data_IF_070940651144
#
_entry.id   IF_070940651144
#
_cell.length_a   1.000
_cell.length_b   1.000
_cell.length_c   1.000
_cell.angle_alpha   90.00
_cell.angle_beta   90.00
_cell.angle_gamma   90.00
#
_symmetry.space_group_name_H-M   'P 1'
#
loop_
_entity.id
_entity.type
_entity.pdbx_description
1 polymer ?
#
# COMPACT_ATOMS: atom_id res chain seq x y z
N UNK A 1 5.40 27.49 -18.06
CA UNK A 1 5.24 26.35 -16.91
C UNK A 1 3.98 25.82 -18.26
N UNK A 2 4.16 23.98 -18.05
CA UNK A 2 3.84 23.89 -18.28
C UNK A 2 2.74 22.72 -17.72
N UNK A 3 1.25 22.96 -18.19
CA UNK A 3 0.30 22.50 -17.20
C UNK A 3 0.59 21.02 -16.93
N UNK A 4 0.06 20.62 -15.87
CA UNK A 4 0.13 19.12 -15.08
C UNK A 4 -0.63 18.44 -16.22
N UNK A 5 -2.04 18.88 -17.28
CA UNK A 5 -2.10 18.89 -18.03
C UNK A 5 -1.81 18.21 -19.44
N UNK A 6 -1.15 18.87 -19.67
CA UNK A 6 -0.15 18.70 -20.80
C UNK A 6 0.64 16.97 -20.62
N UNK A 7 1.05 16.98 -19.20
CA UNK A 7 1.45 15.54 -18.97
C UNK A 7 0.57 14.55 -19.80
N UNK A 8 -0.95 14.30 -19.87
CA UNK A 8 -1.76 13.55 -20.20
C UNK A 8 -1.44 13.27 -21.66
N UNK A 9 -1.59 12.14 -22.12
CA UNK A 9 -1.92 11.58 -23.58
C UNK A 9 -2.86 11.99 -24.38
N UNK A 10 -3.06 12.72 -25.52
CA UNK A 10 -3.71 12.89 -26.01
C UNK A 10 -5.44 11.87 -25.94
N UNK A 11 -5.17 10.73 -26.12
CA UNK A 11 -6.52 10.35 -25.60
C UNK A 11 -7.02 10.06 -24.40
N UNK A 12 -6.30 10.38 -23.05
CA UNK A 12 -6.17 10.49 -21.77
C UNK A 12 -6.85 11.91 -21.76
N UNK A 13 -6.67 12.95 -22.23
CA UNK A 13 -7.27 14.31 -22.35
C UNK A 13 -8.91 14.40 -22.92
N UNK A 14 -9.07 13.51 -24.43
CA UNK A 14 -10.47 13.10 -25.06
C UNK A 14 -11.29 12.29 -24.00
N UNK A 15 -10.71 11.85 -23.12
CA UNK A 15 -11.70 10.93 -22.07
C UNK A 15 -11.82 11.69 -21.09
N UNK A 16 -11.27 12.80 -20.58
CA UNK A 16 -11.21 13.06 -19.26
C UNK A 16 -12.66 14.50 -20.01
N UNK A 17 -11.99 15.22 -21.19
CA UNK A 17 -12.80 16.15 -21.20
C UNK A 17 -14.51 15.05 -21.88
N UNK A 18 -14.39 14.35 -22.25
CA UNK A 18 -15.58 13.85 -22.08
C UNK A 18 -16.58 13.44 -20.86
N UNK A 19 -15.75 13.12 -20.16
CA UNK A 19 -16.32 11.95 -18.70
C UNK A 19 -16.92 13.76 -18.02
N UNK A 20 -15.38 14.98 -17.77
CA UNK A 20 -15.82 15.78 -17.19
C UNK A 20 -15.22 17.19 -17.81
N UNK A 21 -16.73 17.72 -18.57
CA UNK A 21 -16.93 18.40 -19.56
C UNK A 21 -16.40 19.72 -18.79
N UNK A 22 -15.54 20.20 -19.44
CA UNK A 22 -15.03 21.91 -18.36
C UNK A 22 -14.39 21.84 -17.42
N UNK A 23 -13.97 20.84 -17.04
CA UNK A 23 -13.12 21.02 -15.62
C UNK A 23 -11.99 21.66 -15.76
N UNK A 24 -11.41 21.82 -14.68
CA UNK A 24 -10.46 23.20 -14.15
C UNK A 24 -9.45 21.96 -13.13
N UNK A 25 -8.45 22.13 -13.46
CA UNK A 25 -6.70 22.00 -12.37
C UNK A 25 -7.10 22.63 -11.18
N UNK A 26 -7.41 21.85 -10.15
CA UNK A 26 -7.40 22.30 -8.77
C UNK A 26 -5.94 22.47 -8.32
N UNK A 27 -5.41 21.23 -8.31
CA UNK A 27 -4.14 20.73 -7.75
C UNK A 27 -3.43 19.74 -8.62
N UNK A 28 -1.91 19.65 -8.28
CA UNK A 28 -1.18 18.60 -8.97
C UNK A 28 -0.42 18.10 -7.69
N UNK A 29 -0.73 16.40 -7.56
CA UNK A 29 -0.52 15.77 -6.79
C UNK A 29 0.53 14.67 -6.86
N UNK A 30 1.06 14.27 -8.62
CA UNK A 30 1.72 13.68 -9.36
C UNK A 30 3.14 13.85 -8.20
N UNK A 31 3.85 14.35 -7.66
CA UNK A 31 4.85 14.38 -6.90
C UNK A 31 4.93 13.55 -5.60
N UNK A 32 3.38 13.37 -5.13
CA UNK A 32 3.64 12.04 -4.07
C UNK A 32 2.78 11.00 -4.56
N UNK A 33 3.50 10.87 -5.64
CA UNK A 33 3.07 9.56 -6.68
C UNK A 33 4.71 9.02 -6.85
N UNK A 34 4.13 7.51 -7.42
CA UNK A 34 5.73 7.15 -8.15
C UNK A 34 5.80 7.39 -9.47
N UNK A 35 7.13 7.77 -9.68
CA UNK A 35 7.31 7.92 -11.33
C UNK A 35 6.87 7.07 -12.25
N UNK A 36 6.43 7.90 -13.25
CA UNK A 36 5.07 7.47 -14.33
C UNK A 36 3.86 7.53 -13.72
N UNK A 37 3.11 7.86 -12.79
CA UNK A 37 2.15 8.55 -12.13
C UNK A 37 1.85 9.67 -12.51
N UNK A 38 0.90 10.24 -12.90
CA UNK A 38 -0.12 11.39 -12.74
C UNK A 38 -1.35 11.79 -11.84
N UNK A 39 -1.20 12.40 -11.13
CA UNK A 39 -2.40 12.40 -9.97
C UNK A 39 -2.84 13.95 -9.76
N UNK A 40 -3.93 14.13 -10.56
CA UNK A 40 -4.58 15.40 -10.36
C UNK A 40 -5.87 15.69 -10.10
N UNK A 41 -5.95 16.83 -9.08
CA UNK A 41 -7.29 17.07 -8.34
C UNK A 41 -7.85 17.80 -9.77
N UNK A 42 -9.23 17.81 -9.69
CA UNK A 42 -10.15 18.61 -10.74
C UNK A 42 -11.46 19.11 -10.35
N UNK A 43 -11.78 20.16 -10.64
CA UNK A 43 -13.29 20.44 -9.70
C UNK A 43 -14.00 20.56 -11.69
N UNK A 44 -15.53 20.43 -11.48
CA UNK A 44 -15.87 20.23 -12.54
C UNK A 44 -17.42 20.70 -11.61
N UNK A 45 -18.07 22.10 -12.26
CA UNK A 45 -19.52 22.22 -11.19
C UNK A 45 -18.63 22.23 -9.66
N UNK A 46 -20.10 21.75 -8.75
CA UNK A 46 -19.37 21.99 -7.14
C UNK A 46 -19.00 20.44 -6.83
N UNK A 47 -18.32 19.56 -7.74
CA UNK A 47 -17.84 18.70 -7.20
C UNK A 47 -16.02 18.56 -7.90
N UNK A 48 -15.27 17.87 -6.99
CA UNK A 48 -14.27 17.19 -7.38
C UNK A 48 -13.82 15.88 -7.22
N UNK A 49 -12.53 15.94 -8.26
CA UNK A 49 -12.48 14.30 -8.95
C UNK A 49 -11.17 14.45 -8.81
N UNK A 50 -10.87 12.98 -8.38
CA UNK A 50 -8.87 12.65 -8.29
C UNK A 50 -9.00 11.88 -9.48
N UNK A 51 -8.08 11.93 -10.48
CA UNK A 51 -7.77 11.87 -11.60
C UNK A 51 -6.06 10.92 -11.28
N UNK A 52 -6.58 9.50 -11.77
CA UNK A 52 -4.90 9.23 -11.96
C UNK A 52 -4.90 8.65 -13.15
N UNK A 53 -3.43 9.00 -13.86
CA UNK A 53 -3.19 8.13 -14.92
C UNK A 53 -1.63 7.47 -14.31
N UNK A 54 -0.95 6.42 -15.90
CA UNK A 54 0.07 5.68 -15.61
C UNK A 54 0.63 5.89 -16.69
N UNK A 55 1.91 5.69 -17.01
CA UNK A 55 2.86 5.13 -18.37
C UNK A 55 2.84 3.65 -18.39
N UNK A 56 3.10 3.54 -19.65
CA UNK A 56 3.70 2.00 -20.27
C UNK A 56 4.20 1.57 -18.74
N UNK A 57 3.30 0.60 -18.55
CA UNK A 57 4.57 -0.49 -17.92
C UNK A 57 4.25 -0.90 -16.04
N UNK A 58 3.68 0.60 -15.85
CA UNK A 58 3.34 0.21 -14.30
C UNK A 58 1.90 -0.22 -14.15
N UNK A 59 2.32 -1.08 -12.91
CA UNK A 59 0.69 -1.89 -12.89
C UNK A 59 -0.19 -1.56 -11.91
N UNK A 60 0.06 0.00 -11.37
CA UNK A 60 -0.46 -0.27 -10.09
C UNK A 60 -1.89 0.39 -10.54
N UNK A 61 -2.24 1.22 -11.79
CA UNK A 61 -3.52 1.58 -11.77
C UNK A 61 -4.44 0.30 -12.35
N UNK A 62 -4.01 -0.95 -12.76
CA UNK A 62 -4.30 -2.27 -13.54
C UNK A 62 -5.32 -2.85 -11.88
N UNK A 63 -4.07 -2.47 -10.43
CA UNK A 63 -4.72 -3.10 -9.00
C UNK A 63 -5.66 -2.40 -8.44
N UNK A 64 -5.20 -0.80 -8.86
CA UNK A 64 -6.44 0.26 -8.31
C UNK A 64 -7.64 -0.11 -8.88
N UNK A 65 -7.58 -0.25 -10.21
CA UNK A 65 -9.03 -0.25 -11.01
C UNK A 65 -9.86 -2.04 -10.42
N UNK A 66 -8.82 -3.11 -10.14
CA UNK A 66 -9.66 -4.32 -9.61
C UNK A 66 -10.25 -3.68 -8.19
N UNK A 67 -9.28 -3.23 -7.55
CA UNK A 67 -10.02 -2.95 -6.33
C UNK A 67 -11.44 -2.09 -6.27
N UNK A 68 -11.15 -0.91 -6.68
CA UNK A 68 -12.64 -0.49 -7.24
C UNK A 68 -13.63 -1.53 -7.54
N UNK A 69 -13.51 -2.21 -8.84
CA UNK A 69 -14.42 -2.81 -9.40
C UNK A 69 -15.47 -4.15 -8.50
N UNK A 70 -14.55 -4.19 -7.44
CA UNK A 70 -14.71 -5.84 -6.65
C UNK A 70 -14.91 -5.69 -4.98
N UNK A 71 -14.09 -4.75 -4.68
CA UNK A 71 -13.15 -4.77 -2.87
C UNK A 71 -13.73 -3.47 -2.48
N UNK A 72 -13.69 -2.42 -3.16
CA UNK A 72 -14.21 -1.20 -2.27
C UNK A 72 -15.04 -1.06 -1.89
N UNK A 73 -16.33 -1.95 -2.28
CA UNK A 73 -17.78 -1.62 -2.01
C UNK A 73 -18.22 -1.15 -0.66
N UNK A 74 -17.54 -1.87 0.07
CA UNK A 74 -17.59 -1.68 1.80
C UNK A 74 -17.72 -0.87 2.22
N UNK A 75 -16.24 0.13 2.13
CA UNK A 75 -15.77 1.38 2.04
C UNK A 75 -15.95 2.29 1.49
N UNK A 76 -16.44 2.35 0.17
CA UNK A 76 -17.37 3.06 -0.39
C UNK A 76 -18.80 3.87 -0.24
N UNK A 77 -19.05 2.51 0.34
CA UNK A 77 -20.96 3.16 0.87
C UNK A 77 -21.13 3.05 1.64
N UNK A 78 -20.05 3.32 2.78
CA UNK A 78 -19.85 3.38 3.92
C UNK A 78 -19.08 5.40 3.89
N UNK A 79 -18.88 5.61 2.76
CA UNK A 79 -18.25 7.61 2.97
C UNK A 79 -16.90 6.82 3.08
N UNK A 80 -15.95 5.56 3.17
CA UNK A 80 -14.76 5.75 3.99
C UNK A 80 -13.63 5.60 2.72
N UNK A 81 -14.42 5.45 1.61
CA UNK A 81 -13.09 5.48 0.71
C UNK A 81 -13.73 6.67 -1.03
N UNK A 82 -12.92 6.73 -1.93
CA UNK A 82 -13.35 7.15 -3.11
C UNK A 82 -14.19 6.38 -3.49
N UNK A 83 -14.97 6.90 -4.39
CA UNK A 83 -16.27 6.04 -5.58
C UNK A 83 -15.12 6.01 -6.98
N UNK A 84 -15.50 5.17 -7.24
CA UNK A 84 -14.86 4.83 -9.03
C UNK A 84 -16.13 5.87 -9.83
N UNK A 85 -15.71 6.83 -10.44
CA UNK A 85 -16.32 7.54 -11.43
C UNK A 85 -16.55 7.24 -12.68
N UNK A 86 -15.43 6.84 -13.48
CA UNK A 86 -14.93 6.72 -14.56
C UNK A 86 -12.98 6.03 -14.70
N UNK A 87 -13.31 4.74 -15.80
CA UNK A 87 -12.04 4.41 -15.95
C UNK A 87 -12.22 3.78 -17.43
N UNK A 88 -10.88 3.69 -18.22
CA UNK A 88 -10.31 2.89 -19.41
C UNK A 88 -9.12 2.20 -18.82
N UNK A 89 -9.31 0.99 -19.25
CA UNK A 89 -7.95 0.85 -19.09
C UNK A 89 -6.45 0.54 -20.17
N UNK A 90 -7.17 1.02 -21.26
CA UNK A 90 -6.44 0.97 -22.12
C UNK A 90 -5.70 2.21 -22.24
N UNK A 91 -6.09 3.37 -22.01
CA UNK A 91 -5.43 4.71 -21.65
C UNK A 91 -5.05 4.71 -19.91
N UNK A 92 -5.06 3.92 -19.67
CA UNK A 92 -4.49 4.01 -17.99
C UNK A 92 -4.99 4.88 -17.34
N UNK A 93 -6.24 5.53 -17.37
CA UNK A 93 -6.81 6.74 -16.84
C UNK A 93 -8.14 5.82 -15.48
N UNK A 94 -7.90 6.52 -14.29
CA UNK A 94 -9.23 6.32 -13.71
C UNK A 94 -9.34 7.95 -12.60
N UNK A 95 -10.79 7.58 -12.79
CA UNK A 95 -11.25 8.98 -12.29
C UNK A 95 -11.96 8.71 -11.29
N UNK A 96 -11.73 9.02 -9.95
CA UNK A 96 -12.60 8.80 -8.99
C UNK A 96 -13.13 10.28 -8.03
N UNK A 97 -14.31 9.70 -7.05
CA UNK A 97 -14.24 11.45 -6.37
C UNK A 97 -12.97 11.19 -5.44
N UNK A 98 -13.29 12.88 -5.04
CA UNK A 98 -12.20 13.53 -4.34
C UNK A 98 -12.75 13.56 -2.84
N UNK A 99 -12.12 12.86 -1.97
CA UNK A 99 -12.19 12.74 -0.48
C UNK A 99 -11.56 14.27 -0.09
N UNK A 100 -12.60 15.11 0.80
CA UNK A 100 -12.09 16.19 1.70
C UNK A 100 -11.46 15.87 2.76
N UNK A 101 -10.12 16.29 2.98
CA UNK A 101 -10.12 16.15 4.78
C UNK A 101 -8.32 16.51 4.73
N UNK A 102 -7.55 16.33 5.62
CA UNK A 102 -6.38 16.30 5.26
C UNK A 102 -5.57 14.94 5.43
N UNK A 103 -4.35 14.77 4.97
CA UNK A 103 -3.49 13.51 5.09
C UNK A 103 -3.15 13.62 6.60
N UNK A 104 -3.79 11.98 7.05
CA UNK A 104 -3.34 11.96 8.76
C UNK A 104 -1.71 11.68 8.67
N UNK A 105 -0.82 11.69 7.84
CA UNK A 105 0.91 11.39 8.13
C UNK A 105 0.94 12.91 8.63
N UNK A 106 0.57 14.07 8.40
CA UNK A 106 0.45 15.59 8.60
C UNK A 106 -0.50 15.86 9.61
N UNK A 107 -1.08 15.56 9.64
CA UNK A 107 -2.61 16.02 10.38
C UNK A 107 -1.55 15.41 12.29
N UNK A 108 -2.72 16.09 12.97
CA UNK A 108 -1.82 16.28 14.55
C UNK A 108 -2.81 15.28 15.11
N UNK A 109 -4.45 14.93 14.62
CA UNK A 109 -5.19 13.73 15.13
C UNK A 109 -4.54 12.45 14.78
N UNK A 110 -3.33 11.95 14.36
CA UNK A 110 -2.40 11.02 13.93
C UNK A 110 -2.06 10.52 15.41
N UNK A 111 -1.93 11.28 16.76
CA UNK A 111 -1.87 10.95 17.61
C UNK A 111 -2.98 9.99 18.51
N UNK A 112 -4.02 10.76 18.05
CA UNK A 112 -4.66 9.65 18.50
C UNK A 112 -5.26 8.26 18.10
N UNK A 113 -5.40 7.63 19.69
CA UNK A 113 -5.65 5.82 19.64
C UNK A 113 -6.95 5.69 18.58
N UNK A 114 -7.81 6.33 18.63
CA UNK A 114 -9.15 6.18 17.98
C UNK A 114 -8.91 6.15 16.35
N UNK A 115 -8.21 6.67 15.79
CA UNK A 115 -7.88 6.78 14.58
C UNK A 115 -6.65 5.19 14.05
N UNK A 116 -6.73 4.56 14.96
CA UNK A 116 -5.95 3.26 15.04
C UNK A 116 -6.94 2.64 14.95
N UNK A 117 -8.03 2.80 15.58
CA UNK A 117 -9.26 1.85 16.04
C UNK A 117 -10.19 1.84 14.87
N UNK A 118 -10.13 2.81 13.94
CA UNK A 118 -11.00 2.94 13.02
C UNK A 118 -9.85 2.40 11.79
N UNK A 119 -8.53 2.28 11.84
CA UNK A 119 -8.06 1.37 10.99
C UNK A 119 -8.28 0.19 10.95
N UNK A 120 -8.19 -0.40 12.23
CA UNK A 120 -8.38 -1.83 12.58
C UNK A 120 -9.59 -2.42 12.23
N UNK A 121 -10.61 -1.25 12.72
CA UNK A 121 -12.04 -1.54 11.97
C UNK A 121 -12.42 -1.40 10.14
N UNK A 122 -11.58 -0.63 9.87
CA UNK A 122 -11.72 -0.59 8.25
C UNK A 122 -11.38 -1.37 7.62
N UNK A 123 -10.22 -2.48 8.41
CA UNK A 123 -8.85 -3.42 7.44
C UNK A 123 -9.85 -4.84 7.89
N UNK A 124 -9.98 -4.77 9.18
CA UNK A 124 -11.08 -5.88 9.56
C UNK A 124 -11.89 -6.04 8.32
N UNK A 125 -12.85 -5.08 8.02
CA UNK A 125 -14.39 -5.06 6.77
C UNK A 125 -13.96 -5.66 5.76
N UNK A 126 -12.36 -5.25 5.55
CA UNK A 126 -12.17 -4.98 3.87
C UNK A 126 -11.57 -6.78 3.63
N UNK A 127 -10.84 -7.71 4.73
CA UNK A 127 -9.97 -8.55 4.90
C UNK A 127 -10.97 -9.60 4.91
N UNK A 128 -12.27 -9.59 5.23
CA UNK A 128 -13.51 -10.67 5.94
C UNK A 128 -14.19 -10.69 4.73
N UNK A 129 -14.17 -10.07 3.14
CA UNK A 129 -14.71 -9.98 2.14
C UNK A 129 -14.85 -11.86 1.49
N UNK A 130 -13.63 -12.13 1.53
CA UNK A 130 -12.93 -13.01 0.97
C UNK A 130 -12.12 -13.87 1.52
N UNK A 131 -11.78 -14.81 1.35
CA UNK A 131 -10.49 -15.93 1.52
C UNK A 131 -9.87 -17.35 0.91
N UNK A 132 -8.86 -17.22 0.49
CA UNK A 132 -8.50 -18.24 -0.54
C UNK A 132 -7.20 -18.68 -0.44
N UNK A 133 -7.24 -20.34 -0.30
CA UNK A 133 -6.25 -21.26 -0.19
C UNK A 133 -5.11 -21.39 -1.06
N UNK A 134 -4.12 -20.55 -0.92
CA UNK A 134 -2.66 -20.84 -1.68
C UNK A 134 -1.67 -21.83 -1.53
N UNK A 135 -1.29 -22.94 -1.92
CA UNK A 135 0.04 -23.69 -2.04
C UNK A 135 1.22 -22.94 -2.37
N UNK A 136 1.58 -22.50 -3.17
CA UNK A 136 2.41 -21.95 -3.63
C UNK A 136 2.76 -20.76 -3.33
N UNK A 137 1.79 -19.57 -2.31
CA UNK A 137 2.34 -18.86 -1.72
C UNK A 137 3.87 -18.23 -1.32
N UNK A 138 3.87 -19.36 -0.16
CA UNK A 138 5.34 -19.44 0.34
C UNK A 138 6.57 -20.17 -0.51
N UNK A 139 6.04 -20.74 -0.97
CA UNK A 139 7.39 -20.99 -1.70
C UNK A 139 8.06 -20.39 -2.59
N UNK A 140 6.67 -19.54 -3.79
CA UNK A 140 7.45 -18.42 -4.02
C UNK A 140 7.90 -17.27 -3.45
N UNK A 141 7.53 -16.90 -2.25
CA UNK A 141 8.43 -15.87 -1.88
C UNK A 141 9.80 -16.34 -1.17
N UNK A 142 10.03 -17.60 -0.42
CA UNK A 142 11.35 -18.07 -0.60
C UNK A 142 12.44 -18.40 -1.25
N UNK A 143 11.46 -18.29 -2.52
CA UNK A 143 12.75 -18.24 -3.86
C UNK A 143 12.60 -17.06 -4.05
N UNK A 144 12.04 -16.25 -4.15
CA UNK A 144 12.04 -14.62 -4.23
C UNK A 144 12.89 -14.39 -3.66
N UNK A 145 13.07 -14.35 -2.13
CA UNK A 145 13.50 -14.12 -1.27
C UNK A 145 15.16 -14.30 -1.64
N UNK A 146 15.37 -16.11 -1.83
CA UNK A 146 16.67 -16.44 -1.81
C UNK A 146 17.20 -15.87 -3.33
N UNK A 147 17.00 -15.30 -4.18
CA UNK A 147 17.10 -14.43 -5.16
C UNK A 147 17.83 -13.69 -5.18
N UNK A 148 17.06 -12.82 -4.11
CA UNK A 148 17.46 -11.22 -3.93
C UNK A 148 18.44 -11.34 -2.95
N UNK A 149 18.85 -12.46 -2.24
CA UNK A 149 20.18 -12.31 -1.09
C UNK A 149 21.54 -12.12 -1.92
N UNK A 150 22.07 -12.62 -2.91
CA UNK A 150 23.08 -12.04 -4.05
C UNK A 150 23.39 -10.72 -4.09
N UNK A 151 22.00 -9.65 -4.31
CA UNK A 151 21.56 -8.79 -4.90
C UNK A 151 21.94 -7.60 -3.31
N UNK A 152 22.00 -8.08 -2.03
CA UNK A 152 21.97 -7.39 -1.11
C UNK A 152 22.62 -6.44 -0.44
N UNK A 153 24.22 -7.22 -1.16
CA UNK A 153 25.17 -6.47 -0.47
C UNK A 153 25.98 -6.78 0.77
N UNK A 154 25.01 -7.74 1.38
CA UNK A 154 25.39 -8.47 2.39
C UNK A 154 26.78 -9.08 3.05
N UNK A 155 27.24 -9.30 3.83
CA UNK A 155 28.60 -10.12 4.28
C UNK A 155 27.97 -11.62 3.99
N UNK A 156 29.08 -12.34 3.42
CA UNK A 156 28.71 -13.97 2.73
C UNK A 156 28.19 -14.85 4.22
N UNK A 157 28.77 -14.25 5.41
CA UNK A 157 28.42 -15.34 6.69
C UNK A 157 26.40 -14.73 7.15
N UNK A 158 26.07 -13.69 6.66
CA UNK A 158 24.99 -12.90 6.99
C UNK A 158 24.46 -14.25 6.07
N UNK A 159 24.68 -13.65 4.69
CA UNK A 159 23.85 -14.23 3.40
C UNK A 159 23.71 -15.90 3.62
N UNK A 160 25.05 -16.65 3.93
CA UNK A 160 24.68 -18.14 4.56
C UNK A 160 23.02 -18.69 5.56
N UNK A 161 23.59 -17.76 6.60
CA UNK A 161 22.72 -17.81 7.96
C UNK A 161 21.20 -17.58 7.18
N UNK A 162 21.10 -16.36 6.70
CA UNK A 162 19.49 -16.01 6.30
C UNK A 162 19.29 -17.14 5.09
N UNK A 163 20.31 -18.12 4.35
CA UNK A 163 19.83 -18.91 3.04
C UNK A 163 19.41 -20.30 3.82
N UNK A 164 20.04 -21.15 4.84
CA UNK A 164 19.68 -21.74 5.45
C UNK A 164 18.50 -21.47 6.36
N UNK A 165 18.60 -20.53 7.20
CA UNK A 165 17.25 -20.08 7.54
C UNK A 165 16.23 -20.33 6.59
N UNK A 166 15.66 -19.12 5.35
CA UNK A 166 14.68 -19.36 4.94
C UNK A 166 14.43 -21.10 4.40
N UNK A 167 16.18 -21.89 3.82
CA UNK A 167 15.58 -22.95 3.56
C UNK A 167 14.91 -23.97 4.43
N UNK A 168 15.23 -23.92 5.85
CA UNK A 168 14.56 -24.47 6.95
C UNK A 168 13.12 -24.10 7.34
N UNK A 169 12.30 -23.25 6.61
CA UNK A 169 10.82 -22.70 6.73
C UNK A 169 9.98 -23.85 6.19
N UNK A 170 8.90 -24.12 6.96
CA UNK A 170 8.07 -24.64 6.16
C UNK A 170 7.43 -23.92 5.26
N UNK A 171 6.36 -24.44 4.54
CA UNK A 171 5.74 -23.89 3.26
C UNK A 171 4.60 -24.17 3.52
N UNK A 172 3.37 -23.80 4.59
CA UNK A 172 2.03 -24.31 4.57
C UNK A 172 1.27 -23.78 3.61
N UNK A 173 0.15 -24.14 3.42
CA UNK A 173 -0.93 -23.67 2.34
C UNK A 173 -1.36 -22.34 3.24
N UNK A 174 -1.21 -21.40 2.77
CA UNK A 174 -1.21 -20.07 3.01
C UNK A 174 -3.23 -19.43 2.85
N UNK A 175 -3.65 -18.88 3.78
CA UNK A 175 -4.86 -18.93 3.72
C UNK A 175 -4.40 -16.91 3.02
N UNK A 176 -4.97 -16.49 1.96
CA UNK A 176 -5.22 -15.06 1.37
C UNK A 176 -6.49 -14.39 1.40
N UNK A 177 -6.34 -13.07 2.07
CA UNK A 177 -7.49 -12.29 2.02
C UNK A 177 -7.51 -10.68 1.25
N UNK A 178 -8.23 -10.44 0.62
CA UNK A 178 -8.05 -8.95 -0.10
C UNK A 178 -6.98 -7.60 0.89
N UNK A 179 -6.07 -7.48 0.77
CA UNK A 179 -5.29 -6.77 0.99
C UNK A 179 -5.18 -5.50 0.69
N UNK A 180 -4.78 -4.22 1.12
CA UNK A 180 -4.37 -2.83 1.11
C UNK A 180 -3.31 -2.62 0.53
N UNK A 181 -2.00 -3.56 0.90
CA UNK A 181 -0.95 -3.60 0.37
C UNK A 181 0.38 -2.05 0.74
N UNK A 182 -0.91 -1.18 1.33
CA UNK A 182 -0.03 0.05 1.78
C UNK A 182 -0.56 0.43 3.00
N UNK A 183 -1.03 -0.46 3.95
CA UNK A 183 -1.55 0.31 5.09
C UNK A 183 -1.01 1.09 6.08
N UNK A 184 -1.06 2.52 6.20
CA UNK A 184 -0.53 3.39 6.86
C UNK A 184 -0.82 5.00 6.62
N UNK A 185 -0.47 5.32 7.90
CA UNK A 185 -1.00 7.24 7.58
C UNK A 185 -0.90 7.75 6.12
N UNK A 186 -0.17 7.22 5.69
CA UNK A 186 -0.11 7.98 4.12
C UNK A 186 -1.21 7.95 2.84
N UNK A 187 -1.32 6.87 3.30
CA UNK A 187 -2.71 6.19 2.53
C UNK A 187 -4.07 6.46 3.61
N UNK A 188 -3.88 6.82 4.35
CA UNK A 188 -5.50 7.44 4.98
C UNK A 188 -5.48 9.52 5.11
N UNK A 189 -6.82 9.75 4.74
CA UNK A 189 -7.26 11.19 4.95
C UNK A 189 -7.98 11.02 6.13
N UNK A 190 -8.06 12.42 6.68
CA UNK A 190 -8.61 12.99 8.09
C UNK A 190 -9.87 13.64 7.79
N UNK A 191 -11.08 13.59 7.72
CA UNK A 191 -11.98 14.38 8.15
C UNK A 191 -12.86 15.01 9.49
N UNK A 192 -12.62 15.48 9.99
CA UNK A 192 -13.35 15.92 11.56
C UNK A 192 -12.92 14.51 12.16
N UNK A 193 -12.14 13.77 12.36
CA UNK A 193 -11.92 12.84 13.26
C UNK A 193 -12.29 11.39 12.69
N UNK A 194 -13.54 11.40 11.45
CA UNK A 194 -13.33 10.28 10.53
C UNK A 194 -12.02 9.90 9.92
N UNK A 195 -11.31 8.62 9.73
CA UNK A 195 -10.41 8.15 8.79
C UNK A 195 -11.27 7.53 7.32
N UNK A 196 -10.56 8.23 6.25
CA UNK A 196 -10.82 7.66 5.07
C UNK A 196 -9.82 7.03 4.47
N UNK A 197 -9.54 6.17 3.74
CA UNK A 197 -8.96 5.02 3.10
C UNK A 197 -8.47 5.51 1.39
N UNK A 198 -7.28 6.08 0.80
CA UNK A 198 -6.78 6.42 -0.43
C UNK A 198 -6.08 5.35 -0.55
N UNK A 199 -5.61 5.14 -1.95
CA UNK A 199 -4.29 4.64 -2.69
C UNK A 199 -4.69 3.29 -2.68
N UNK A 200 -5.64 2.42 -3.53
CA UNK A 200 -5.55 0.88 -3.07
C UNK A 200 -4.47 0.08 -4.39
N UNK A 201 -3.63 1.32 -4.88
CA UNK A 201 -2.17 0.81 -5.97
C UNK A 201 -2.04 -0.69 -5.64
N UNK A 202 -1.70 -0.92 -4.44
CA UNK A 202 -1.27 -1.87 -3.85
C UNK A 202 -1.97 -3.24 -3.87
N UNK A 203 -3.29 -2.74 -3.92
CA UNK A 203 -3.90 -4.21 -3.86
C UNK A 203 -3.55 -5.48 -4.34
N UNK A 204 -3.57 -6.53 -3.68
CA UNK A 204 -3.55 -8.41 -4.21
C UNK A 204 -4.36 -8.90 -2.66
N UNK A 205 -4.14 -10.29 -3.04
CA UNK A 205 -4.63 -11.34 -2.29
C UNK A 205 -3.03 -11.45 -1.84
N UNK A 206 -3.13 -11.58 -0.36
CA UNK A 206 -2.02 -11.65 1.00
C UNK A 206 -2.64 -12.07 2.03
N UNK A 207 -1.78 -12.39 2.74
CA UNK A 207 -2.28 -12.95 4.81
C UNK A 207 -2.67 -11.91 4.92
N UNK A 208 -3.58 -11.49 5.71
CA UNK A 208 -3.68 -10.38 6.63
C UNK A 208 -2.63 -9.48 7.14
N UNK A 209 -1.59 -10.61 8.27
CA UNK A 209 -0.69 -9.99 8.68
C UNK A 209 0.30 -8.91 7.78
N UNK A 210 0.47 -9.06 6.60
CA UNK A 210 0.98 -8.36 5.64
C UNK A 210 0.21 -6.38 5.84
N UNK A 211 -0.75 -6.34 6.03
CA UNK A 211 -1.06 -5.28 6.04
C UNK A 211 -0.30 -4.56 7.19
N UNK A 212 -0.07 -5.01 8.32
CA UNK A 212 -0.04 -4.49 9.88
C UNK A 212 2.24 -4.24 9.54
N UNK A 213 3.09 -4.80 8.46
CA UNK A 213 3.96 -4.59 8.10
C UNK A 213 4.59 -3.01 8.19
N UNK A 214 3.79 -1.71 7.76
CA UNK A 214 4.00 -0.47 7.69
C UNK A 214 3.98 -0.02 9.02
N UNK A 215 2.78 -0.49 9.83
CA UNK A 215 2.69 0.23 11.24
C UNK A 215 3.41 -0.01 12.25
N UNK A 216 3.49 -2.02 11.88
CA UNK A 216 4.22 -2.41 12.60
C UNK A 216 6.21 -1.56 13.22
N UNK A 217 6.23 -1.27 12.04
CA UNK A 217 7.50 -0.75 11.67
C UNK A 217 7.46 0.74 11.98
N UNK A 218 6.57 1.69 11.76
CA UNK A 218 6.98 2.76 11.99
C UNK A 218 5.92 3.59 13.38
N UNK A 219 4.50 3.39 13.40
CA UNK A 219 3.56 3.59 14.58
C UNK A 219 3.68 3.11 15.56
N UNK A 220 3.16 1.51 15.47
CA UNK A 220 3.24 0.44 16.84
C UNK A 220 4.77 1.04 17.67
N UNK A 221 5.92 1.22 16.91
CA UNK A 221 7.14 1.29 17.46
C UNK A 221 7.17 2.62 18.34
N UNK A 222 6.53 3.74 18.34
CA UNK A 222 6.29 4.91 18.63
C UNK A 222 5.74 4.95 19.83
N UNK A 223 4.39 3.78 19.69
CA UNK A 223 3.17 4.43 20.77
C UNK A 223 2.49 2.83 20.68
N UNK A 224 2.64 2.27 21.84
CA UNK A 224 1.94 0.86 22.11
C UNK A 224 0.40 0.91 21.91
N UNK A 225 -0.28 2.13 22.55
CA UNK A 225 -1.38 2.57 22.68
C UNK A 225 -2.06 2.00 21.21
N UNK A 226 -1.62 2.81 20.24
CA UNK A 226 -1.85 2.87 18.87
C UNK A 226 -1.93 1.59 18.19
N UNK A 227 -0.77 0.13 18.71
CA UNK A 227 -0.99 -1.07 18.08
C UNK A 227 -2.18 -1.37 19.08
N UNK A 228 -2.64 -1.41 20.10
CA UNK A 228 -3.71 -2.09 20.94
C UNK A 228 -5.07 -1.23 20.75
N UNK A 229 -5.07 0.23 20.44
CA UNK A 229 -6.08 0.64 19.28
C UNK A 229 -6.50 0.01 18.14
N UNK A 230 -5.78 -0.42 17.60
CA UNK A 230 -5.67 -0.94 16.20
C UNK A 230 -6.42 -2.57 16.45
N UNK A 231 -5.69 -3.23 17.34
CA UNK A 231 -5.93 -4.60 17.47
C UNK A 231 -6.91 -4.72 17.98
N UNK A 232 -7.50 -3.78 18.91
CA UNK A 232 -8.99 -3.69 19.26
C UNK A 232 -9.47 -3.46 18.50
N UNK A 233 -9.91 -2.75 17.41
CA UNK A 233 -10.96 -1.94 16.06
C UNK A 233 -10.43 -3.56 14.82
N UNK A 234 -9.58 -3.91 15.17
CA UNK A 234 -9.68 -5.38 14.40
C UNK A 234 -10.14 -6.47 14.07
N UNK A 235 -10.15 -6.64 15.87
CA UNK A 235 -11.13 -7.46 16.39
C UNK A 235 -9.80 -9.19 16.67
N UNK A 236 -8.76 -8.65 16.27
CA UNK A 236 -7.50 -9.88 17.05
C UNK A 236 -6.15 -8.77 16.34
N UNK A 237 -4.96 -9.74 16.63
CA UNK A 237 -3.82 -9.62 16.20
C UNK A 237 -3.76 -10.44 15.11
N UNK A 238 -3.67 -10.33 13.96
CA UNK A 238 -3.53 -11.64 12.71
C UNK A 238 -2.22 -11.40 12.62
N UNK A 239 -1.23 -11.35 13.78
CA UNK A 239 0.30 -11.76 12.84
C UNK A 239 0.66 -13.02 14.12
N UNK A 240 0.34 -14.14 13.26
CA UNK A 240 0.76 -15.32 13.85
C UNK A 240 2.18 -15.06 14.02
N UNK A 241 3.22 -15.66 15.08
CA UNK A 241 4.47 -14.99 15.19
C UNK A 241 5.64 -15.66 13.91
N UNK A 242 4.98 -17.09 13.54
CA UNK A 242 6.42 -17.53 12.58
C UNK A 242 5.64 -17.09 11.15
N UNK A 243 4.52 -17.10 10.76
CA UNK A 243 4.75 -16.05 9.74
C UNK A 243 4.57 -14.85 9.62
N UNK A 244 4.92 -14.20 10.90
CA UNK A 244 5.13 -12.84 10.77
C UNK A 244 6.76 -12.65 10.94
N UNK A 245 7.73 -13.63 11.26
CA UNK A 245 9.13 -13.40 11.53
C UNK A 245 9.43 -13.87 9.45
N UNK A 246 8.87 -14.73 8.96
CA UNK A 246 9.26 -14.75 7.67
C UNK A 246 8.89 -13.64 7.10
N UNK A 247 7.77 -13.13 7.05
CA UNK A 247 7.11 -11.97 6.35
C UNK A 247 8.33 -10.59 7.38
N UNK A 248 8.72 -10.38 8.35
CA UNK A 248 9.71 -9.40 8.24
C UNK A 248 10.97 -9.68 7.67
N UNK A 249 11.98 -11.15 8.30
CA UNK A 249 13.15 -11.47 7.20
C UNK A 249 13.13 -11.10 5.37
N UNK A 250 11.83 -11.46 5.02
CA UNK A 250 11.80 -11.44 3.31
C UNK A 250 11.43 -9.90 2.86
N UNK A 251 11.40 -9.16 4.24
CA UNK A 251 10.59 -7.52 3.78
C UNK A 251 11.92 -7.00 3.98
N UNK A 252 12.96 -7.55 4.90
CA UNK A 252 14.75 -6.77 4.80
C UNK A 252 15.31 -6.81 3.72
N UNK A 253 15.64 -8.42 3.50
CA UNK A 253 16.05 -8.63 2.39
C UNK A 253 15.64 -7.75 1.02
N UNK A 254 14.44 -8.18 1.10
CA UNK A 254 13.82 -7.00 -0.85
C UNK A 254 14.29 -5.82 -0.15
N UNK A 255 14.02 -4.56 1.02
CA UNK A 255 14.74 -3.53 1.29
C UNK A 255 16.68 -3.04 1.06
N UNK A 256 17.15 -4.41 1.43
CA UNK A 256 18.37 -4.75 1.72
C UNK A 256 19.06 -4.35 -0.27
N UNK A 257 18.21 -5.71 -1.27
CA UNK A 257 18.78 -5.50 -2.19
C UNK A 257 18.50 -4.00 -3.08
N UNK A 258 17.10 -3.85 -2.30
CA UNK A 258 16.56 -2.13 -3.46
C UNK A 258 17.99 -1.20 -2.92
N UNK A 259 18.15 -1.26 -1.71
CA UNK A 259 19.37 -0.43 -1.18
C UNK A 259 20.15 0.10 -1.62
N UNK A 260 21.15 -1.44 -1.75
CA UNK A 260 22.33 -1.87 -2.46
C UNK A 260 22.22 -1.47 -4.08
N UNK A 261 21.13 -2.06 -4.56
CA UNK A 261 21.25 -1.54 -6.16
C UNK A 261 21.22 0.25 -6.35
N UNK A 262 20.66 0.56 -5.50
CA UNK A 262 20.24 2.10 -5.51
C UNK A 262 20.79 3.07 -5.13
N UNK A 263 22.39 2.59 -4.16
CA UNK A 263 22.92 3.25 -3.01
C UNK A 263 22.46 3.87 -2.32
N UNK A 264 21.56 3.53 -1.57
CA UNK A 264 21.02 3.81 -0.35
C UNK A 264 21.73 3.54 0.63
N UNK A 265 22.80 3.88 1.01
CA UNK A 265 23.70 3.15 2.36
C UNK A 265 23.30 3.29 3.49
N UNK A 266 22.28 4.27 4.08
CA UNK A 266 22.31 3.98 5.63
C UNK A 266 21.18 3.06 4.94
N UNK A 267 19.79 2.94 4.70
CA UNK A 267 18.97 1.96 4.28
C UNK A 267 19.80 0.66 4.65
N UNK A 268 20.63 0.58 3.38
CA UNK A 268 21.36 -1.17 3.39
C UNK A 268 21.65 -1.01 4.85
N UNK A 269 22.72 -0.09 5.28
CA UNK A 269 23.46 -0.89 6.85
C UNK A 269 21.56 -0.65 7.76
N UNK A 270 20.73 -0.24 7.93
CA UNK A 270 19.25 -0.75 8.86
C UNK A 270 18.78 -1.98 8.50
N UNK A 271 19.16 -2.10 7.13
CA UNK A 271 18.14 -3.80 6.88
C UNK A 271 19.27 -4.49 7.14
N UNK A 272 20.67 -4.29 7.27
CA UNK A 272 21.55 -5.38 8.00
C UNK A 272 20.99 -5.64 9.00
N UNK A 273 21.27 -4.52 10.12
CA UNK A 273 21.32 -4.34 11.66
C UNK A 273 19.60 -5.07 11.85
N UNK A 274 19.29 -4.93 10.85
CA UNK A 274 17.40 -6.11 11.13
C UNK A 274 17.33 -7.08 11.03
N UNK A 275 17.89 -7.71 10.14
CA UNK A 275 18.68 -8.91 9.26
C UNK A 275 19.44 -9.91 10.67
N UNK A 276 20.29 -8.84 10.95
CA UNK A 276 20.78 -9.24 12.29
C UNK A 276 20.42 -10.02 13.19
N UNK A 277 19.19 -8.80 13.57
CA UNK A 277 18.54 -8.89 15.00
C UNK A 277 17.41 -10.14 14.69
N UNK A 278 16.96 -10.72 13.42
CA UNK A 278 16.02 -11.75 12.87
C UNK A 278 16.76 -12.75 12.75
N UNK A 279 17.59 -13.00 12.47
CA UNK A 279 18.85 -14.40 12.21
C UNK A 279 19.88 -13.75 13.26
N UNK A 280 19.90 -14.21 14.23
CA UNK A 280 21.40 -13.96 15.37
C UNK A 280 22.74 -15.27 14.91
#
# INVERSE_FOLDING_TARGET
MISALDTLTPAQRDLLDRWLPGAELVLDRSELHRAGTTALVLSAGKDRFLVKTAAEGVRHIDRELAAFRSWLAPWTEAGRAPSLVEADREARIIVMTHLDGEPASTSAAIHDPEIYRQAGELLAVFHDQASVEDEDYEPELNERALAWLDGTGLDDDLVERLRTEITSWPTPTTVLVPTHGDWQPTSWVLDNGTLRVIDSGRFAFRPALYDLSRLSAQDFVRNDTFEKAFCEGYGSDPREPEAWHRLQVRDAISVAAWAHRTGHAEVAALSRDTLTALVP
#
